data_IF_792848193204
#
_entry.id   IF_792848193204
#
_cell.length_a   1.000
_cell.length_b   1.000
_cell.length_c   1.000
_cell.angle_alpha   90.00
_cell.angle_beta   90.00
_cell.angle_gamma   90.00
#
_symmetry.space_group_name_H-M   'P 1'
#
loop_
_entity.id
_entity.type
_entity.pdbx_description
1 polymer ?
#
# COMPACT_ATOMS: atom_id res chain seq x y z
N UNK A 1 17.34 16.76 -16.21
CA UNK A 1 16.60 16.82 -15.57
C UNK A 1 15.83 15.87 -15.09
N UNK A 2 15.65 16.26 -14.79
CA UNK A 2 14.85 16.16 -14.69
C UNK A 2 14.26 15.71 -14.11
N UNK A 3 14.76 16.22 -13.99
CA UNK A 3 13.96 15.77 -13.00
C UNK A 3 12.88 15.11 -12.62
N UNK A 4 13.34 14.71 -12.77
CA UNK A 4 12.25 13.33 -12.33
C UNK A 4 11.67 14.08 -11.36
N UNK A 5 10.46 13.81 -11.57
CA UNK A 5 9.50 13.99 -10.46
C UNK A 5 9.29 12.87 -10.16
N UNK A 6 9.32 12.24 -9.23
CA UNK A 6 8.69 10.74 -8.89
C UNK A 6 7.91 11.19 -8.14
N UNK A 7 6.52 10.82 -8.57
CA UNK A 7 5.51 10.33 -7.51
C UNK A 7 4.86 9.40 -6.57
N UNK A 8 4.76 9.96 -5.48
CA UNK A 8 4.36 8.63 -4.23
C UNK A 8 3.30 8.96 -4.36
N UNK A 9 2.63 8.06 -3.55
CA UNK A 9 0.92 7.33 -3.51
C UNK A 9 0.48 7.82 -3.35
N UNK A 10 1.13 9.17 -1.83
CA UNK A 10 0.22 9.42 -0.49
C UNK A 10 -0.16 11.01 -1.38
N UNK A 11 0.29 11.10 -2.77
CA UNK A 11 0.21 12.62 -3.34
C UNK A 11 -0.88 12.29 -4.42
N UNK A 12 -1.68 11.32 -4.86
CA UNK A 12 -2.52 10.82 -5.46
C UNK A 12 -3.46 10.25 -4.99
N UNK A 13 -3.68 10.18 -3.54
CA UNK A 13 -4.95 9.45 -2.92
C UNK A 13 -5.34 10.71 -1.84
N UNK A 14 -6.24 10.44 -1.33
CA UNK A 14 -7.13 11.10 -0.16
C UNK A 14 -6.71 10.56 0.86
N UNK A 15 -6.88 8.95 1.10
CA UNK A 15 -5.90 8.48 2.48
C UNK A 15 -6.23 6.97 2.03
N UNK A 16 -4.73 6.39 2.79
CA UNK A 16 -4.96 5.32 3.03
C UNK A 16 -5.37 4.75 4.08
N UNK A 17 -5.78 4.02 5.05
CA UNK A 17 -6.47 3.31 5.87
C UNK A 17 -5.62 2.27 6.15
N UNK A 18 -5.63 1.99 7.06
CA UNK A 18 -4.86 0.19 7.73
C UNK A 18 -6.03 -0.17 8.96
N UNK A 19 -5.93 -1.48 8.52
CA UNK A 19 -6.57 -2.28 9.94
C UNK A 19 -6.44 -3.58 10.08
N UNK A 20 -6.31 -4.08 11.33
CA UNK A 20 -5.97 -5.43 11.36
C UNK A 20 -7.26 -6.26 11.13
N UNK A 21 -6.99 -7.37 10.17
CA UNK A 21 -7.94 -8.65 10.03
C UNK A 21 -7.59 -9.38 10.35
N UNK A 22 -7.84 -9.92 11.93
CA UNK A 22 -7.50 -10.66 12.66
C UNK A 22 -5.74 -10.56 13.71
N UNK A 23 -5.67 -11.20 13.93
CA UNK A 23 -3.94 -11.77 14.37
C UNK A 23 -3.16 -11.16 13.76
N UNK A 24 -3.33 -12.20 12.39
CA UNK A 24 -1.77 -12.11 11.87
C UNK A 24 -2.10 -12.03 10.03
N UNK A 25 -3.38 -10.93 10.32
CA UNK A 25 -3.29 -10.52 8.69
C UNK A 25 -4.03 -8.58 8.78
N UNK A 26 -3.36 -8.24 7.67
CA UNK A 26 -3.28 -6.60 7.43
C UNK A 26 -4.25 -6.62 6.46
N UNK A 27 -5.19 -5.58 6.31
CA UNK A 27 -5.88 -4.90 5.06
C UNK A 27 -5.38 -3.45 4.96
N UNK A 28 -4.78 -3.15 3.70
CA UNK A 28 -4.94 -1.66 3.26
C UNK A 28 -5.99 -0.90 2.23
N UNK A 29 -6.57 -0.28 2.39
CA UNK A 29 -7.44 0.37 1.79
C UNK A 29 -7.01 1.80 1.10
N UNK A 30 -7.38 1.88 -0.10
CA UNK A 30 -6.01 2.97 -1.04
C UNK A 30 -7.29 3.62 -1.47
N UNK A 31 -7.65 4.63 -0.60
CA UNK A 31 -8.95 6.01 -1.37
C UNK A 31 -8.59 6.74 -2.28
N UNK A 32 -8.97 6.76 -3.52
CA UNK A 32 -7.77 7.32 -4.18
C UNK A 32 -9.19 8.73 -4.52
N UNK A 33 -8.67 9.97 -5.01
CA UNK A 33 -9.62 11.03 -5.07
C UNK A 33 -10.75 11.64 -5.87
N UNK A 34 -10.17 10.21 -7.12
CA UNK A 34 -11.59 10.93 -8.13
C UNK A 34 -10.93 9.38 -9.17
N UNK A 35 -11.64 9.31 -10.18
CA UNK A 35 -11.23 8.16 -11.27
C UNK A 35 -10.03 8.14 -12.10
N UNK A 36 -9.77 9.05 -12.19
CA UNK A 36 -8.28 9.76 -13.02
C UNK A 36 -7.17 9.30 -11.94
N UNK A 37 -7.28 9.40 -10.53
CA UNK A 37 -6.12 9.03 -9.87
C UNK A 37 -6.20 7.45 -9.29
N UNK A 38 -7.56 7.01 -9.60
CA UNK A 38 -7.72 5.61 -9.64
C UNK A 38 -7.06 4.90 -10.42
N UNK A 39 -6.90 5.37 -11.68
CA UNK A 39 -6.60 4.66 -12.89
C UNK A 39 -5.42 4.72 -13.15
N UNK A 40 -4.16 6.44 -12.52
CA UNK A 40 -3.29 5.98 -12.22
C UNK A 40 -2.40 5.16 -11.36
N UNK A 41 -3.07 5.20 -10.23
CA UNK A 41 -2.29 4.15 -9.64
C UNK A 41 -2.77 2.46 -9.75
N UNK A 42 -3.78 2.36 -10.04
CA UNK A 42 -3.88 1.38 -10.75
C UNK A 42 -2.75 0.50 -11.59
N UNK A 43 -2.59 1.40 -12.45
CA UNK A 43 -1.46 1.16 -13.63
C UNK A 43 -0.40 1.04 -13.18
N UNK A 44 -0.13 1.96 -12.25
CA UNK A 44 1.02 2.31 -11.89
C UNK A 44 1.89 1.36 -10.49
N UNK A 45 1.00 1.25 -9.95
CA UNK A 45 0.93 0.40 -8.33
C UNK A 45 1.02 -0.85 -8.77
N UNK A 46 2.07 -1.63 -8.85
CA UNK A 46 2.64 -3.57 -9.44
C UNK A 46 2.16 -3.71 -7.83
N UNK A 47 1.43 -5.23 -8.22
CA UNK A 47 1.67 -5.43 -6.58
C UNK A 47 2.96 -6.33 -6.00
N UNK A 48 3.49 -6.50 -7.25
CA UNK A 48 5.39 -6.99 -6.66
C UNK A 48 6.17 -5.79 -5.74
N UNK A 49 5.60 -4.12 -6.07
CA UNK A 49 5.98 -3.05 -5.70
C UNK A 49 5.55 -3.23 -3.89
N UNK A 50 4.45 -3.92 -4.44
CA UNK A 50 4.04 -3.48 -2.45
C UNK A 50 4.66 -4.71 -2.14
N UNK A 51 4.85 -5.81 -2.52
CA UNK A 51 5.38 -7.22 -1.95
C UNK A 51 7.11 -6.61 -1.45
N UNK A 52 7.50 -5.90 -2.02
CA UNK A 52 8.74 -5.59 -2.00
C UNK A 52 9.23 -4.31 -0.90
N UNK A 53 7.82 -3.50 -0.82
CA UNK A 53 8.06 -2.62 0.12
C UNK A 53 7.91 -3.72 1.22
N UNK A 54 7.30 -4.09 1.48
CA UNK A 54 6.51 -4.93 2.96
C UNK A 54 7.36 -6.50 3.26
N UNK A 55 8.27 -6.65 2.04
CA UNK A 55 9.39 -7.46 2.25
C UNK A 55 8.55 -8.86 2.24
N UNK A 56 7.58 -9.40 1.75
CA UNK A 56 6.43 -10.57 1.80
C UNK A 56 6.28 -10.72 0.28
N UNK A 57 6.48 -11.87 -0.22
CA UNK A 57 6.08 -12.71 -1.28
C UNK A 57 4.86 -12.70 -1.85
N UNK A 58 4.75 -11.80 -3.22
CA UNK A 58 3.90 -11.04 -3.95
C UNK A 58 2.79 -12.09 -3.64
N UNK A 59 2.77 -13.83 -3.66
CA UNK A 59 1.68 -14.35 -3.87
C UNK A 59 0.84 -14.48 -2.24
N UNK A 60 1.67 -13.67 -1.41
CA UNK A 60 0.63 -13.56 -0.32
C UNK A 60 -0.19 -12.17 -0.33
N UNK A 61 -0.10 -11.28 -1.27
CA UNK A 61 -0.92 -10.34 -1.33
C UNK A 61 -2.29 -10.63 -1.72
N UNK A 62 -3.78 -10.49 -1.53
CA UNK A 62 -5.08 -10.28 -2.04
C UNK A 62 -5.10 -8.81 -2.43
N UNK A 63 -5.31 -8.94 -3.79
CA UNK A 63 -5.67 -7.50 -4.45
C UNK A 63 -6.68 -7.09 -4.99
N UNK A 64 -8.08 -6.22 -4.45
CA UNK A 64 -8.92 -5.68 -5.13
C UNK A 64 -8.97 -4.80 -5.57
N UNK A 65 -9.27 -3.98 -6.79
CA UNK A 65 -9.41 -3.36 -7.18
C UNK A 65 -10.59 -2.91 -7.48
N UNK A 66 -11.44 -1.62 -7.26
CA UNK A 66 -12.62 -1.99 -7.38
C UNK A 66 -13.11 0.47 -7.73
N UNK A 67 -13.38 -0.25 -9.34
CA UNK A 67 -13.32 1.27 -9.61
C UNK A 67 -14.51 2.03 -9.66
N UNK A 68 -15.77 1.19 -8.93
CA UNK A 68 -16.96 2.19 -8.49
C UNK A 68 -16.85 2.79 -7.48
N UNK A 69 -15.59 2.68 -6.46
CA UNK A 69 -15.06 3.26 -5.27
C UNK A 69 -14.07 4.22 -5.43
N UNK A 70 -13.43 4.16 -6.71
CA UNK A 70 -12.19 4.46 -6.61
C UNK A 70 -10.67 4.13 -5.48
N UNK A 71 -11.01 2.35 -5.18
CA UNK A 71 -10.22 2.54 -3.83
C UNK A 71 -9.71 0.95 -4.65
N UNK A 72 -8.79 0.74 -3.88
CA UNK A 72 -7.91 -0.08 -3.73
C UNK A 72 -7.46 -0.89 -3.05
N UNK A 73 -7.87 -1.96 -2.53
CA UNK A 73 -7.80 -3.03 -1.20
C UNK A 73 -6.65 -4.09 -1.54
N UNK A 74 -5.75 -3.82 -0.61
CA UNK A 74 -4.74 -4.88 -0.26
C UNK A 74 -4.95 -5.55 0.77
N UNK A 75 -4.78 -6.97 0.98
CA UNK A 75 -4.82 -8.06 2.49
C UNK A 75 -3.47 -8.48 1.99
N UNK A 76 -2.87 -8.43 3.19
CA UNK A 76 -1.96 -9.43 3.51
C UNK A 76 -1.40 -10.22 4.94
N UNK A 77 -0.64 -11.23 4.57
CA UNK A 77 -0.02 -11.05 6.55
C UNK A 77 0.76 -10.49 6.54
N UNK A 78 0.75 -10.00 8.02
CA UNK A 78 0.83 -9.03 9.15
C UNK A 78 2.65 -9.33 8.52
N UNK A 79 3.45 -8.25 7.97
CA UNK A 79 4.75 -8.21 7.72
C UNK A 79 5.12 -8.30 9.04
N UNK A 80 6.59 -9.10 9.00
CA UNK A 80 8.03 -9.56 10.24
C UNK A 80 9.25 -8.95 9.80
N UNK A 81 9.24 -7.76 10.66
CA UNK A 81 10.84 -6.81 10.74
C UNK A 81 11.36 -7.76 11.07
N UNK A 82 12.59 -8.41 10.55
CA UNK A 82 13.46 -8.92 11.04
C UNK A 82 14.42 -8.52 11.93
N UNK A 83 14.85 -9.16 12.99
CA UNK A 83 16.14 -8.40 13.94
C UNK A 83 15.53 -7.41 14.23
N UNK A 84 14.68 -6.91 14.31
CA UNK A 84 14.26 -5.66 15.36
C UNK A 84 13.39 -6.10 16.67
N UNK A 85 13.71 -5.60 17.77
CA UNK A 85 13.32 -6.04 19.01
C UNK A 85 11.95 -5.48 19.26
N UNK A 86 11.78 -4.16 18.30
CA UNK A 86 10.94 -3.48 18.08
C UNK A 86 9.42 -3.47 17.37
N UNK A 87 9.46 -4.36 16.78
CA UNK A 87 8.72 -5.06 15.54
C UNK A 87 6.77 -4.77 16.04
N UNK A 88 7.01 -5.31 17.15
CA UNK A 88 5.85 -5.14 17.92
C UNK A 88 5.18 -3.42 17.80
N UNK A 89 6.38 -2.63 17.58
CA UNK A 89 5.83 -1.32 17.45
C UNK A 89 4.83 -0.94 16.30
N UNK A 90 5.62 -1.95 15.35
CA UNK A 90 5.08 -1.44 14.24
C UNK A 90 3.43 -1.77 14.22
N UNK A 91 2.83 -0.78 14.13
CA UNK A 91 0.96 -0.54 13.99
C UNK A 91 0.69 -0.47 12.56
N UNK A 92 -0.73 -1.13 11.88
CA UNK A 92 -0.95 -0.87 10.96
C UNK A 92 -1.16 0.59 10.20
N UNK A 93 -1.16 1.55 11.18
CA UNK A 93 -1.04 3.00 10.82
C UNK A 93 0.52 3.25 10.04
N UNK A 94 1.20 2.38 10.59
CA UNK A 94 3.07 2.74 10.02
C UNK A 94 2.73 2.33 8.51
N UNK A 95 2.03 1.04 8.10
CA UNK A 95 1.99 0.54 6.98
C UNK A 95 1.45 1.63 6.31
N UNK A 96 0.39 2.03 6.21
CA UNK A 96 -0.17 3.23 5.74
C UNK A 96 0.50 4.24 5.66
N UNK A 97 1.26 4.21 6.18
CA UNK A 97 2.33 5.27 6.04
C UNK A 97 3.72 5.25 5.36
N UNK A 98 4.52 3.76 5.08
CA UNK A 98 4.96 3.40 4.45
C UNK A 98 4.72 3.24 2.99
N UNK A 99 3.47 3.30 2.58
CA UNK A 99 2.83 3.16 1.30
C UNK A 99 2.58 4.19 1.05
N UNK A 100 2.25 5.11 1.34
CA UNK A 100 2.16 6.44 1.25
C UNK A 100 3.37 7.03 0.70
N UNK A 101 4.49 6.67 1.10
CA UNK A 101 6.12 7.39 0.58
C UNK A 101 6.53 6.39 -0.51
N UNK A 102 5.65 5.42 -0.86
CA UNK A 102 6.14 4.84 -2.57
C UNK A 102 6.15 5.10 -3.48
N UNK A 103 7.18 5.12 -4.17
CA UNK A 103 7.60 6.09 -5.53
C UNK A 103 6.79 5.26 -6.62
N UNK A 104 6.08 5.72 -7.46
CA UNK A 104 5.34 4.62 -8.54
C UNK A 104 5.52 4.90 -10.18
N UNK A 105 6.42 6.23 -10.33
CA UNK A 105 6.74 6.25 -11.23
C UNK A 105 7.74 6.19 -11.81
#
# INVERSE_FOLDING_TARGET
>A
MKSSTRTKIGQKVRKIRSKNAGPFWLTLDIFCVDVENFNYIHNQLKTNKVANLFQIHESKIKRFDIPDLNVIKLSFPRPRIQGKANDTDMHGASYAALLEELEIN
#
